data_IF_802347817348
#
_entry.id   IF_802347817348
#
_cell.length_a   1.000
_cell.length_b   1.000
_cell.length_c   1.000
_cell.angle_alpha   90.00
_cell.angle_beta   90.00
_cell.angle_gamma   90.00
#
_symmetry.space_group_name_H-M   'P 1'
#
loop_
_entity.id
_entity.type
_entity.pdbx_description
1 polymer ?
#
# COMPACT_ATOMS: atom_id res chain seq x y z
N UNK A 1 -1.20 -3.80 21.33
CA UNK A 1 -2.21 -3.98 20.18
C UNK A 1 -1.86 -3.04 19.02
N UNK A 2 -0.99 -3.05 17.87
CA UNK A 2 -1.10 -2.35 16.95
C UNK A 2 -2.47 -1.90 15.69
N UNK A 3 -3.32 -1.56 16.31
CA UNK A 3 -3.46 -1.00 14.97
C UNK A 3 -3.42 -1.12 13.48
N UNK A 4 -4.72 -1.60 13.06
CA UNK A 4 -5.04 -1.34 11.43
C UNK A 4 -4.11 -0.50 10.51
N UNK A 5 -3.25 -0.92 9.63
CA UNK A 5 -2.53 0.43 9.12
C UNK A 5 -3.29 0.15 7.71
N UNK A 6 -4.15 0.99 7.11
CA UNK A 6 -4.36 0.50 6.01
C UNK A 6 -3.55 1.89 5.13
N UNK A 7 -2.49 1.62 4.83
CA UNK A 7 -2.28 2.78 3.62
C UNK A 7 -2.83 3.06 2.58
N UNK A 8 -3.56 3.67 2.33
CA UNK A 8 -4.57 3.79 0.53
C UNK A 8 -4.09 5.05 -0.32
N UNK A 9 -4.21 4.70 -1.26
CA UNK A 9 -4.06 5.43 -2.54
C UNK A 9 -2.89 5.78 -3.19
N UNK A 10 -2.46 5.75 -4.23
CA UNK A 10 -1.21 6.41 -5.46
C UNK A 10 -2.32 6.68 -6.67
N UNK A 11 -2.22 8.27 -6.64
CA UNK A 11 -3.38 8.56 -7.93
C UNK A 11 -1.71 8.55 -9.37
N UNK A 12 -2.28 7.81 -10.15
CA UNK A 12 -1.17 8.17 -11.51
C UNK A 12 -1.67 9.20 -12.11
N UNK A 13 -0.49 10.24 -12.43
CA UNK A 13 -1.21 11.35 -13.91
C UNK A 13 0.00 10.41 -15.14
N UNK A 14 -0.29 10.75 -16.14
CA UNK A 14 0.22 10.03 -17.24
C UNK A 14 1.70 10.33 -17.52
N UNK A 15 2.10 9.05 -17.82
CA UNK A 15 3.88 9.37 -18.52
C UNK A 15 3.70 10.06 -19.93
N UNK A 16 4.72 11.10 -19.59
CA UNK A 16 5.26 11.63 -20.92
C UNK A 16 6.22 10.49 -21.64
N UNK A 17 6.17 10.19 -22.79
CA UNK A 17 6.73 9.14 -23.78
C UNK A 17 7.61 9.61 -23.54
N UNK A 18 9.04 9.01 -23.93
CA UNK A 18 10.25 9.49 -24.42
C UNK A 18 11.27 9.69 -23.91
N UNK A 19 12.24 9.39 -23.35
CA UNK A 19 13.59 9.63 -22.89
C UNK A 19 14.54 8.75 -23.11
N UNK A 20 15.48 8.75 -24.31
CA UNK A 20 16.18 8.04 -25.06
C UNK A 20 17.44 7.18 -24.17
N UNK A 21 18.05 6.13 -24.24
CA UNK A 21 18.89 4.92 -23.72
C UNK A 21 20.33 5.75 -24.68
N UNK A 22 21.22 6.52 -22.93
CA UNK A 22 22.73 6.36 -23.73
C UNK A 22 23.30 4.70 -23.80
N UNK A 23 24.24 4.16 -24.61
CA UNK A 23 25.19 3.11 -25.06
C UNK A 23 25.88 3.20 -24.25
N UNK A 24 27.03 2.70 -24.37
CA UNK A 24 28.51 2.56 -23.68
C UNK A 24 29.06 2.80 -22.38
N UNK A 25 29.56 2.20 -21.99
CA UNK A 25 30.87 1.68 -20.71
C UNK A 25 31.92 2.36 -20.50
N UNK A 26 32.87 2.58 -19.62
CA UNK A 26 34.20 2.80 -19.74
C UNK A 26 34.42 2.73 -18.41
N UNK A 27 35.00 1.27 -17.49
CA UNK A 27 35.70 1.56 -16.17
C UNK A 27 37.03 2.15 -15.97
N UNK A 28 37.26 2.62 -15.19
CA UNK A 28 38.54 3.06 -14.55
C UNK A 28 38.76 2.07 -13.07
N UNK A 29 39.97 2.29 -13.23
CA UNK A 29 40.72 0.95 -12.00
C UNK A 29 41.46 2.70 -10.84
N UNK A 30 41.34 2.03 -9.44
CA UNK A 30 41.94 2.72 -8.80
C UNK A 30 41.50 3.01 -7.91
N UNK A 31 41.65 2.66 -6.46
CA UNK A 31 41.32 3.11 -5.27
C UNK A 31 41.24 4.73 -4.67
N UNK A 32 40.03 4.85 -4.43
CA UNK A 32 40.03 6.38 -3.29
C UNK A 32 38.74 5.88 -2.37
N UNK A 33 39.01 5.92 -0.98
CA UNK A 33 37.22 5.61 -0.16
C UNK A 33 36.68 7.31 -0.18
N UNK A 34 35.76 7.22 -0.78
CA UNK A 34 34.46 8.25 -0.43
C UNK A 34 34.39 8.54 1.25
N UNK A 35 35.00 9.74 1.75
CA UNK A 35 33.79 10.05 2.74
C UNK A 35 33.17 11.30 2.53
N UNK A 36 31.86 11.18 3.24
CA UNK A 36 30.73 11.64 2.91
C UNK A 36 29.78 11.32 1.84
N UNK A 37 28.69 10.32 2.15
CA UNK A 37 27.88 9.61 1.34
C UNK A 37 26.87 10.71 0.92
N UNK A 38 26.77 11.50 -0.22
CA UNK A 38 25.91 12.45 -1.06
C UNK A 38 24.91 11.05 -0.68
N UNK A 39 23.51 12.08 0.32
CA UNK A 39 22.06 11.19 -0.26
C UNK A 39 21.90 11.35 -1.45
N UNK A 40 21.67 10.25 -2.25
CA UNK A 40 21.14 10.40 -3.66
C UNK A 40 19.78 10.93 -3.78
N UNK A 41 20.23 12.18 -4.48
CA UNK A 41 18.62 13.57 -5.17
C UNK A 41 18.54 12.60 -5.75
N UNK A 42 16.92 13.00 -5.69
CA UNK A 42 16.26 12.19 -7.14
C UNK A 42 15.80 11.19 -7.81
N UNK A 43 15.29 10.32 -6.53
CA UNK A 43 14.59 9.02 -6.60
C UNK A 43 13.02 9.63 -7.10
N UNK A 44 12.33 9.85 -8.59
CA UNK A 44 11.44 10.61 -9.24
C UNK A 44 10.34 10.08 -7.99
N UNK A 45 9.87 11.50 -7.20
CA UNK A 45 9.23 11.10 -6.21
C UNK A 45 7.57 10.80 -7.06
N UNK A 46 7.41 9.59 -6.35
CA UNK A 46 5.85 9.00 -7.14
C UNK A 46 5.02 9.65 -6.73
N UNK A 47 4.73 10.83 -7.56
CA UNK A 47 3.49 11.73 -7.28
C UNK A 47 2.06 11.12 -6.89
N UNK A 48 1.66 11.27 -5.63
CA UNK A 48 0.52 10.31 -5.16
C UNK A 48 0.02 10.76 -3.74
N UNK A 49 -1.22 11.27 -3.51
CA UNK A 49 -1.79 11.62 -2.20
C UNK A 49 -2.18 10.02 -1.21
N UNK A 50 -1.39 10.44 -0.64
CA UNK A 50 -1.67 9.24 0.67
C UNK A 50 -2.40 9.38 2.00
N UNK A 51 -3.38 8.72 1.80
CA UNK A 51 -4.19 8.15 3.38
C UNK A 51 -4.18 7.35 4.30
N UNK A 52 -2.82 7.15 5.25
CA UNK A 52 -2.86 6.52 6.13
C UNK A 52 -4.07 6.11 6.85
N UNK A 53 -4.69 5.37 7.57
CA UNK A 53 -6.01 4.86 8.27
C UNK A 53 -5.27 4.25 9.32
N UNK A 54 -5.36 4.01 10.75
CA UNK A 54 -5.35 3.81 12.03
C UNK A 54 -6.34 3.90 13.26
N UNK A 55 -6.72 3.01 13.91
CA UNK A 55 -7.72 3.13 15.05
C UNK A 55 -7.12 3.63 16.29
N UNK A 56 -5.47 3.39 16.37
CA UNK A 56 -4.62 4.12 17.42
C UNK A 56 -4.17 5.75 17.24
N UNK A 57 -4.91 6.41 17.61
CA UNK A 57 -5.38 7.66 17.68
C UNK A 57 -3.36 8.04 17.83
N UNK A 58 -2.36 7.64 18.79
CA UNK A 58 -0.88 7.91 18.90
C UNK A 58 -0.46 7.91 17.69
N UNK A 59 -0.76 6.28 17.30
CA UNK A 59 -0.26 6.33 15.73
C UNK A 59 -0.43 6.82 14.48
N UNK A 60 -2.13 7.68 14.23
CA UNK A 60 -2.51 8.91 13.50
C UNK A 60 -1.47 10.09 13.66
N UNK A 61 -1.26 10.11 15.02
CA UNK A 61 -0.50 11.76 15.73
C UNK A 61 0.80 11.35 15.30
N UNK A 62 1.58 10.38 15.27
CA UNK A 62 2.95 10.24 15.05
C UNK A 62 3.50 10.19 13.82
N UNK A 63 2.51 9.38 12.94
CA UNK A 63 2.32 9.58 11.09
C UNK A 63 2.35 10.84 10.67
N UNK A 64 1.18 11.33 11.12
CA UNK A 64 1.44 13.23 10.68
C UNK A 64 2.56 13.99 11.12
N UNK A 65 3.08 13.80 12.50
CA UNK A 65 4.36 14.67 12.66
C UNK A 65 5.54 13.80 11.91
N UNK A 66 5.58 12.67 11.46
CA UNK A 66 6.77 12.00 10.83
C UNK A 66 6.75 13.02 9.48
N UNK A 67 5.48 12.92 8.50
CA UNK A 67 5.40 13.67 7.83
C UNK A 67 5.28 14.77 7.31
N UNK A 68 5.17 15.92 8.00
CA UNK A 68 5.62 16.63 8.69
C UNK A 68 7.12 17.31 8.77
N UNK A 69 7.70 16.35 9.28
CA UNK A 69 9.15 16.53 8.96
C UNK A 69 9.98 16.05 8.00
N UNK A 70 9.46 15.25 7.53
CA UNK A 70 10.17 15.02 5.45
C UNK A 70 9.68 15.74 5.01
N UNK A 71 8.91 16.95 5.33
CA UNK A 71 8.39 17.96 4.46
C UNK A 71 7.03 17.11 2.97
N UNK A 72 6.49 16.34 4.36
CA UNK A 72 5.67 15.22 3.49
C UNK A 72 3.77 15.78 3.68
N UNK A 73 3.76 16.45 4.00
CA UNK A 73 2.45 17.26 4.75
C UNK A 73 1.55 17.47 3.39
N UNK A 74 2.20 17.97 2.54
CA UNK A 74 1.42 18.04 1.02
C UNK A 74 0.43 16.94 0.67
N UNK A 75 0.96 15.72 0.78
CA UNK A 75 0.86 14.39 -0.01
C UNK A 75 0.62 13.30 1.01
N UNK A 76 0.45 13.79 2.09
CA UNK A 76 0.49 12.74 3.69
C UNK A 76 -0.65 13.23 4.38
N UNK A 77 -1.76 12.18 4.69
CA UNK A 77 -2.52 12.53 6.09
C UNK A 77 -2.69 11.64 6.63
N UNK A 78 -2.69 11.03 7.76
CA UNK A 78 -2.89 9.67 8.61
C UNK A 78 -3.96 10.79 9.66
N UNK A 79 -5.13 9.77 9.57
CA UNK A 79 -6.53 9.57 10.94
C UNK A 79 -7.07 8.39 11.00
N UNK A 80 -8.28 8.79 11.71
CA UNK A 80 -9.21 7.25 11.80
C UNK A 80 -9.60 6.91 10.81
N UNK A 81 -10.60 5.71 11.14
CA UNK A 81 -11.37 5.29 9.80
C UNK A 81 -13.00 5.85 9.56
N UNK A 82 -13.25 6.72 11.32
CA UNK A 82 -14.97 7.20 11.16
C UNK A 82 -13.92 8.57 10.06
N UNK A 83 -13.16 9.57 9.98
CA UNK A 83 -12.39 10.46 9.45
C UNK A 83 -12.16 10.78 8.20
N UNK A 84 -11.94 9.22 7.84
CA UNK A 84 -12.06 9.11 6.32
C UNK A 84 -13.77 8.97 5.44
N UNK A 85 -13.72 9.75 4.31
CA UNK A 85 -14.79 10.50 3.86
C UNK A 85 -15.59 9.00 3.34
N UNK A 86 -17.23 8.69 3.13
CA UNK A 86 -17.40 8.06 3.34
C UNK A 86 -17.83 7.38 1.37
N UNK A 87 -17.31 8.46 0.74
CA UNK A 87 -17.22 8.02 -0.82
C UNK A 87 -15.69 8.30 -1.33
N UNK A 88 -14.81 8.39 -0.22
CA UNK A 88 -13.73 8.06 -0.56
C UNK A 88 -13.13 6.69 -1.45
N UNK A 89 -12.26 6.97 -2.73
CA UNK A 89 -11.90 6.00 -3.24
C UNK A 89 -10.63 6.03 -3.81
N UNK A 90 -9.74 5.05 -3.73
CA UNK A 90 -8.29 4.57 -3.79
C UNK A 90 -7.73 4.34 -5.18
N UNK A 91 -6.89 4.07 -5.69
CA UNK A 91 -6.53 3.47 -6.78
C UNK A 91 -5.50 1.57 -6.02
N UNK A 92 -4.79 2.65 -4.97
CA UNK A 92 -4.50 0.98 -4.23
C UNK A 92 -4.41 0.96 -3.05
N UNK A 93 -4.81 -0.02 -2.01
CA UNK A 93 -4.73 -0.18 -0.76
C UNK A 93 -3.48 -1.10 -0.46
N UNK A 94 -3.34 -0.59 0.60
CA UNK A 94 -2.18 -1.39 1.31
C UNK A 94 -2.29 -1.72 2.79
N UNK A 95 -2.44 -3.40 3.29
CA UNK A 95 -2.96 -3.74 4.37
C UNK A 95 -1.81 -4.77 5.17
N UNK A 96 -1.68 -4.55 6.07
CA UNK A 96 -1.11 -5.67 7.05
C UNK A 96 -2.51 -6.05 8.33
N UNK A 97 -3.62 -6.58 7.73
CA UNK A 97 -4.88 -6.42 8.74
C UNK A 97 -4.48 -7.18 9.57
N UNK A 98 -5.14 -6.69 10.98
CA UNK A 98 -4.70 -7.13 12.10
C UNK A 98 -5.47 -8.71 12.50
N UNK A 99 -4.69 -9.84 12.01
CA UNK A 99 -4.91 -11.07 12.31
C UNK A 99 -5.37 -11.43 13.18
N UNK A 100 -5.67 -10.98 14.76
CA UNK A 100 -6.23 -11.91 16.03
C UNK A 100 -6.83 -11.10 16.38
N UNK A 101 -8.06 -10.58 15.25
CA UNK A 101 -9.24 -10.15 15.37
C UNK A 101 -10.58 -10.68 15.04
N UNK A 102 -10.75 -12.37 14.78
CA UNK A 102 -11.01 -13.04 14.43
C UNK A 102 -11.65 -13.16 13.10
N UNK A 103 -12.15 -14.01 12.37
CA UNK A 103 -12.50 -14.02 11.08
C UNK A 103 -13.38 -13.20 10.30
N UNK A 104 -14.57 -12.69 11.09
CA UNK A 104 -15.70 -12.36 11.08
C UNK A 104 -15.62 -10.73 11.44
N UNK A 105 -14.58 -10.09 12.27
CA UNK A 105 -14.49 -8.89 12.31
C UNK A 105 -12.84 -8.34 10.81
N UNK A 106 -12.62 -9.37 11.01
CA UNK A 106 -11.42 -9.21 9.76
C UNK A 106 -12.19 -9.37 8.11
N UNK A 107 -13.35 -9.74 8.19
CA UNK A 107 -13.98 -9.53 6.59
C UNK A 107 -15.02 -8.09 6.65
N UNK A 108 -15.26 -7.89 8.08
CA UNK A 108 -16.38 -6.89 7.74
C UNK A 108 -15.29 -6.22 7.72
N UNK A 109 -14.08 -5.87 7.89
CA UNK A 109 -13.35 -4.60 7.68
C UNK A 109 -12.84 -5.03 6.22
N UNK A 110 -12.56 -6.11 5.17
CA UNK A 110 -12.41 -5.67 4.02
C UNK A 110 -13.64 -5.74 3.27
N UNK A 111 -14.34 -6.31 3.31
CA UNK A 111 -15.74 -5.37 2.85
C UNK A 111 -15.94 -4.22 3.19
N UNK A 112 -15.57 -3.22 4.18
CA UNK A 112 -16.03 -1.95 4.32
C UNK A 112 -15.10 -1.06 3.11
N UNK A 113 -13.15 -1.96 2.75
CA UNK A 113 -12.67 -0.84 2.43
C UNK A 113 -12.66 -1.77 0.84
N UNK A 114 -12.69 -2.56 0.96
CA UNK A 114 -12.09 -3.27 -0.85
C UNK A 114 -13.15 -2.79 -1.75
N UNK A 115 -14.84 -2.39 -1.41
CA UNK A 115 -15.34 -1.38 -2.18
C UNK A 115 -14.95 -0.23 -2.86
N UNK A 116 -14.40 0.36 -1.93
CA UNK A 116 -13.68 1.79 -1.93
C UNK A 116 -12.30 1.57 -2.72
N UNK A 117 -12.39 0.69 -3.23
CA UNK A 117 -11.17 0.62 -4.60
C UNK A 117 -12.16 1.40 -5.54
N UNK A 118 -10.91 1.97 -6.81
CA UNK A 118 -11.80 1.89 -8.20
C UNK A 118 -11.46 0.81 -8.84
N UNK A 119 -12.57 0.98 -10.25
CA UNK A 119 -13.03 0.08 -10.76
C UNK A 119 -11.44 -0.92 -11.18
N UNK A 120 -10.29 -0.28 -11.44
CA UNK A 120 -8.91 -0.45 -11.41
C UNK A 120 -8.03 -0.81 -10.55
N UNK A 121 -8.63 -0.26 -9.53
CA UNK A 121 -7.72 -0.53 -8.12
C UNK A 121 -7.80 -1.61 -7.76
N UNK A 122 -6.55 -1.95 -7.03
CA UNK A 122 -5.79 -3.04 -6.56
C UNK A 122 -5.47 -2.74 -4.79
N UNK A 123 -6.10 -3.98 -4.39
CA UNK A 123 -5.35 -4.04 -2.53
C UNK A 123 -4.30 -5.27 -2.39
N UNK A 124 -3.09 -4.69 -2.09
CA UNK A 124 -2.00 -5.43 -1.58
C UNK A 124 -2.03 -5.55 -0.38
N UNK A 125 -2.22 -7.05 0.25
CA UNK A 125 -2.39 -7.64 1.59
C UNK A 125 -1.09 -8.72 2.27
N UNK A 126 -0.21 -8.52 2.91
CA UNK A 126 -0.02 -9.37 3.79
C UNK A 126 -0.55 -9.66 4.19
N UNK A 127 -0.55 -11.41 4.72
CA UNK A 127 -0.98 -12.57 5.44
C UNK A 127 -0.47 -13.43 5.72
N UNK A 128 -0.22 -14.17 7.13
CA UNK A 128 0.35 -15.29 7.40
C UNK A 128 -0.36 -16.66 6.94
N UNK A 129 0.42 -17.52 6.93
CA UNK A 129 -0.34 -18.83 6.00
C UNK A 129 -0.57 -19.40 7.13
N UNK A 130 -0.55 -19.43 8.56
CA UNK A 130 -1.12 -20.11 9.70
C UNK A 130 -1.99 -19.15 10.16
N UNK A 131 -2.74 -18.23 9.34
CA UNK A 131 -3.31 -17.04 9.85
C UNK A 131 -4.84 -17.58 8.65
N UNK A 132 -4.84 -18.06 7.98
CA UNK A 132 -5.63 -18.83 6.87
C UNK A 132 -5.37 -17.83 5.45
N UNK A 133 -4.34 -17.25 4.97
CA UNK A 133 -4.35 -16.68 4.11
C UNK A 133 -4.92 -17.50 2.97
N UNK A 134 -4.90 -19.01 2.72
CA UNK A 134 -5.62 -19.53 1.50
C UNK A 134 -7.02 -19.62 1.72
N UNK A 135 -7.77 -19.52 2.96
CA UNK A 135 -9.23 -19.48 2.70
C UNK A 135 -9.44 -18.49 3.02
N UNK A 136 -9.07 -17.38 3.11
CA UNK A 136 -8.87 -15.78 2.98
C UNK A 136 -8.96 -15.37 1.46
N UNK A 137 -8.01 -15.57 0.53
CA UNK A 137 -8.09 -15.73 -0.76
C UNK A 137 -9.66 -16.18 -1.28
N UNK A 138 -10.06 -17.84 -1.29
CA UNK A 138 -11.19 -18.34 -1.39
C UNK A 138 -12.02 -17.25 -1.44
N UNK A 139 -12.30 -17.26 0.34
CA UNK A 139 -13.67 -16.67 0.46
C UNK A 139 -13.47 -14.95 -0.29
N UNK A 140 -12.79 -14.44 -0.23
CA UNK A 140 -12.60 -13.07 -1.15
C UNK A 140 -13.17 -13.56 -2.73
N UNK A 141 -12.44 -14.59 -3.50
CA UNK A 141 -13.19 -15.02 -4.44
C UNK A 141 -14.29 -15.11 -4.35
N UNK A 142 -15.02 -15.59 -3.25
CA UNK A 142 -16.84 -16.19 -3.15
C UNK A 142 -17.04 -14.55 -2.90
N UNK A 143 -16.91 -13.75 -2.78
CA UNK A 143 -17.59 -12.39 -1.85
C UNK A 143 -16.71 -11.79 -3.43
N UNK A 144 -16.92 -12.64 -4.75
CA UNK A 144 -16.89 -11.55 -6.03
C UNK A 144 -15.19 -10.81 -5.93
N UNK A 145 -14.47 -10.61 -5.36
CA UNK A 145 -13.13 -10.42 -5.37
C UNK A 145 -12.19 -10.89 -5.86
N UNK A 146 -11.72 -11.25 -7.14
CA UNK A 146 -10.35 -11.22 -7.68
C UNK A 146 -9.55 -11.30 -7.23
N UNK A 147 -8.99 -12.59 -6.31
CA UNK A 147 -7.74 -12.91 -5.76
C UNK A 147 -6.55 -13.04 -6.20
N UNK A 148 -5.49 -12.90 -6.16
CA UNK A 148 -4.28 -13.85 -6.69
C UNK A 148 -3.10 -13.90 -5.32
N UNK A 149 -2.48 -14.35 -5.37
CA UNK A 149 -1.36 -14.51 -4.64
C UNK A 149 0.00 -14.00 -5.52
N UNK A 150 0.46 -12.95 -5.24
CA UNK A 150 1.65 -12.56 -5.81
C UNK A 150 2.72 -12.98 -5.27
N UNK A 151 3.14 -13.38 -4.36
CA UNK A 151 4.47 -13.63 -3.71
C UNK A 151 4.38 -14.73 -2.25
N UNK A 152 5.19 -15.26 -1.16
CA UNK A 152 5.08 -16.32 -0.15
C UNK A 152 6.77 -15.83 -0.07
N UNK A 153 6.55 -15.53 1.44
CA UNK A 153 8.71 -15.55 1.97
C UNK A 153 7.65 -16.14 3.45
N UNK A 154 8.78 -16.54 3.95
CA UNK A 154 8.94 -16.51 6.08
C UNK A 154 7.82 -16.79 6.53
N UNK A 155 6.40 -17.59 5.77
CA UNK A 155 5.39 -18.23 6.80
C UNK A 155 4.25 -16.91 6.06
N UNK A 156 4.45 -15.71 5.41
CA UNK A 156 3.83 -14.80 4.79
C UNK A 156 3.14 -15.14 3.59
N UNK A 157 2.26 -14.67 2.92
CA UNK A 157 2.02 -14.76 1.29
C UNK A 157 1.25 -13.49 1.36
N UNK A 158 1.74 -13.10 0.53
CA UNK A 158 0.93 -11.25 -0.58
C UNK A 158 -0.21 -11.64 -1.03
N UNK A 159 -1.01 -11.31 -1.14
CA UNK A 159 -2.13 -11.20 -2.04
C UNK A 159 -2.58 -10.18 -2.75
N UNK A 160 -3.27 -10.16 -4.04
CA UNK A 160 -3.59 -8.99 -4.57
C UNK A 160 -5.00 -9.45 -4.70
N UNK A 161 -5.58 -8.66 -4.06
CA UNK A 161 -7.23 -8.69 -4.57
C UNK A 161 -7.55 -7.23 -5.73
N UNK A 162 -8.34 -7.83 -6.46
CA UNK A 162 -8.84 -6.46 -7.25
C UNK A 162 -10.56 -6.44 -6.77
N UNK A 163 -11.00 -4.66 -7.44
CA UNK A 163 -12.22 -4.56 -7.22
C UNK A 163 -13.09 -5.78 -7.85
N UNK A 164 -14.43 -5.89 -7.12
CA UNK A 164 -15.19 -6.71 -7.67
C UNK A 164 -15.86 -6.51 -9.10
N UNK A 165 -15.82 -6.92 -9.81
CA UNK A 165 -16.11 -6.94 -11.52
C UNK A 165 -17.50 -6.53 -11.04
N UNK A 166 -17.91 -5.60 -11.99
CA UNK A 166 -19.88 -4.89 -12.25
C UNK A 166 -19.83 -6.18 -13.34
N UNK A 167 -20.06 -7.34 -13.15
CA UNK A 167 -20.81 -8.66 -13.90
C UNK A 167 -22.58 -7.67 -13.73
N UNK A 168 -22.74 -6.98 -14.45
CA UNK A 168 -24.44 -6.26 -14.90
C UNK A 168 -24.36 -6.84 -16.45
#
# INVERSE_FOLDING_TARGET
MIGLAICAAWSRQARPAGGARPAGGARPAGGARPAGGARPAGGARPAGTVTAVDVNRRAVLLANENAAALGLADRFAAMTPEEVPADATFDEIWSNPPIRIGKAALHDLLLTWLPRLTPEGRATMVVGKNLGADSLQRWLGEQGYPTARLASAKGFRVLETRRAGSDG
#
